data_IF_961953058708
#
_entry.id   IF_961953058708
#
_cell.length_a   1.000
_cell.length_b   1.000
_cell.length_c   1.000
_cell.angle_alpha   90.00
_cell.angle_beta   90.00
_cell.angle_gamma   90.00
#
_symmetry.space_group_name_H-M   'P 1'
#
loop_
_entity.id
_entity.type
_entity.pdbx_description
1 polymer ?
#
# COMPACT_ATOMS: atom_id res chain seq x y z
N UNK A 1 7.05 6.39 -10.70
CA UNK A 1 7.32 8.03 -9.95
C UNK A 1 8.92 8.09 -9.57
N UNK A 2 9.18 9.80 -9.35
CA UNK A 2 10.12 9.97 -9.49
C UNK A 2 10.23 11.46 -8.44
N UNK A 3 11.46 11.45 -7.49
CA UNK A 3 11.08 12.46 -6.51
C UNK A 3 11.81 13.78 -7.17
N UNK A 4 11.68 15.08 -6.61
CA UNK A 4 11.49 16.52 -7.27
C UNK A 4 13.18 16.42 -7.18
N UNK A 5 13.97 15.68 -6.25
CA UNK A 5 15.79 16.35 -6.57
C UNK A 5 16.11 14.93 -6.07
N UNK A 6 16.11 13.84 -7.10
CA UNK A 6 16.68 12.53 -6.98
C UNK A 6 18.15 12.05 -6.96
N UNK A 7 18.86 13.19 -7.16
CA UNK A 7 20.27 13.20 -7.43
C UNK A 7 20.79 13.95 -5.77
N UNK A 8 19.90 14.37 -5.03
CA UNK A 8 20.18 14.95 -3.85
C UNK A 8 20.80 13.64 -2.62
N UNK A 9 21.38 13.50 -1.76
CA UNK A 9 22.15 12.72 -0.95
C UNK A 9 20.93 12.42 -0.05
N UNK A 10 20.81 11.43 0.43
CA UNK A 10 19.53 10.96 1.54
C UNK A 10 20.26 11.53 2.61
N UNK A 11 20.72 12.43 2.99
CA UNK A 11 21.23 12.67 4.90
C UNK A 11 20.68 12.90 5.61
N UNK A 12 20.78 13.38 6.54
CA UNK A 12 20.01 13.69 8.02
C UNK A 12 19.40 15.24 7.42
N UNK A 13 20.14 15.97 7.00
CA UNK A 13 19.42 16.99 6.74
C UNK A 13 17.76 16.66 5.88
N UNK A 14 18.39 16.08 4.41
CA UNK A 14 16.92 15.56 3.49
C UNK A 14 15.90 15.29 4.09
N UNK A 15 16.58 14.05 5.18
CA UNK A 15 15.53 13.44 5.78
C UNK A 15 14.73 14.19 6.90
N UNK A 16 15.55 15.14 7.14
CA UNK A 16 14.54 16.22 8.02
C UNK A 16 13.88 17.49 7.31
N UNK A 17 14.58 17.60 6.64
CA UNK A 17 13.67 18.78 5.48
C UNK A 17 12.48 18.11 4.66
N UNK A 18 12.47 16.67 4.65
CA UNK A 18 11.26 15.93 3.99
C UNK A 18 10.18 15.65 5.06
N UNK A 19 10.94 15.18 6.37
CA UNK A 19 9.45 14.72 7.37
C UNK A 19 8.60 15.82 7.83
N UNK A 20 9.62 17.44 7.89
CA UNK A 20 9.02 18.23 8.63
C UNK A 20 8.39 19.14 7.14
N UNK A 21 7.91 18.68 6.26
CA UNK A 21 7.21 19.28 5.17
C UNK A 21 8.17 20.75 4.67
N UNK A 22 9.49 21.00 4.77
CA UNK A 22 10.09 22.24 4.32
C UNK A 22 10.08 22.49 3.40
N UNK A 23 8.99 22.56 2.54
CA UNK A 23 8.75 22.78 0.91
C UNK A 23 10.18 22.92 0.04
N UNK A 24 11.30 22.01 0.27
CA UNK A 24 12.62 22.41 -0.23
C UNK A 24 12.41 20.48 -0.66
N UNK A 25 13.01 20.92 -2.46
CA UNK A 25 12.82 19.50 -2.98
C UNK A 25 13.57 18.69 -2.59
N UNK A 26 13.78 17.58 -2.64
CA UNK A 26 14.16 16.15 -1.69
C UNK A 26 14.23 15.30 -2.42
N UNK A 27 15.37 13.76 -2.35
CA UNK A 27 15.46 12.44 -2.60
C UNK A 27 13.97 11.53 -2.76
N UNK A 28 13.49 11.92 -1.45
CA UNK A 28 12.61 11.27 -1.08
C UNK A 28 11.06 11.46 -1.69
N UNK A 29 10.15 9.95 -1.87
CA UNK A 29 8.72 10.11 -2.18
C UNK A 29 8.37 9.09 -0.95
N UNK A 30 6.95 9.38 0.05
CA UNK A 30 6.89 8.97 1.10
C UNK A 30 5.87 8.51 0.62
N UNK A 31 5.62 7.16 0.83
CA UNK A 31 4.78 5.88 0.46
C UNK A 31 4.24 5.40 2.31
N UNK A 32 2.99 4.46 2.42
CA UNK A 32 2.46 3.74 3.24
C UNK A 32 2.19 2.88 3.35
N UNK A 33 2.82 2.22 4.44
CA UNK A 33 1.90 0.50 4.06
C UNK A 33 1.45 0.27 5.06
N UNK A 34 0.58 0.69 5.14
CA UNK A 34 -1.07 0.85 5.32
C UNK A 34 -2.25 1.44 4.89
N UNK A 35 -3.08 0.38 4.27
CA UNK A 35 -4.35 1.27 4.24
C UNK A 35 -5.27 2.70 4.64
N UNK A 36 -4.94 1.85 6.01
CA UNK A 36 -5.58 2.90 6.75
C UNK A 36 -5.06 4.28 6.95
N UNK A 37 -4.08 4.10 6.72
CA UNK A 37 -3.02 5.42 6.66
C UNK A 37 -3.24 6.15 5.56
N UNK A 38 -2.71 5.39 4.56
CA UNK A 38 -3.29 6.63 2.91
C UNK A 38 -4.74 6.63 2.94
N UNK A 39 -5.83 6.24 3.46
CA UNK A 39 -7.14 6.62 3.36
C UNK A 39 -7.18 8.19 4.06
N UNK A 40 -6.56 8.10 5.59
CA UNK A 40 -5.97 8.73 6.06
C UNK A 40 -5.70 10.22 5.68
N UNK A 41 -4.66 10.32 4.80
CA UNK A 41 -3.89 10.70 4.12
C UNK A 41 -4.41 11.70 2.68
N UNK A 42 -5.35 10.51 2.48
CA UNK A 42 -6.13 10.99 1.21
C UNK A 42 -7.66 11.53 2.03
N UNK A 43 -8.39 11.25 2.88
CA UNK A 43 -9.15 12.58 3.20
C UNK A 43 -8.50 14.15 3.90
N UNK A 44 -7.12 14.02 4.83
CA UNK A 44 -6.53 15.39 5.16
C UNK A 44 -6.20 16.05 3.86
N UNK A 45 -5.50 15.66 2.32
CA UNK A 45 -5.35 15.75 1.13
C UNK A 45 -6.80 16.74 0.22
N UNK A 46 -8.31 15.94 0.44
CA UNK A 46 -9.57 16.64 0.15
C UNK A 46 -10.15 17.53 1.09
N UNK A 47 -9.93 17.22 2.07
CA UNK A 47 -10.60 18.62 3.28
C UNK A 47 -9.34 19.89 3.21
N UNK A 48 -8.20 19.67 2.23
CA UNK A 48 -7.19 20.71 2.21
C UNK A 48 -7.15 21.16 1.26
N UNK A 49 -8.37 20.71 0.33
CA UNK A 49 -8.87 21.63 -1.35
C UNK A 49 -7.85 20.78 -2.32
N UNK A 50 -7.63 19.59 -2.27
CA UNK A 50 -6.96 18.60 -3.34
C UNK A 50 -7.97 18.53 -4.66
N UNK A 51 -7.69 18.31 -5.50
CA UNK A 51 -8.53 17.50 -6.46
C UNK A 51 -7.93 16.53 -7.35
N UNK A 52 -8.60 15.44 -7.26
CA UNK A 52 -8.58 14.46 -8.52
C UNK A 52 -7.73 13.49 -7.82
N UNK A 53 -7.62 13.34 -6.55
CA UNK A 53 -6.47 12.79 -5.32
C UNK A 53 -6.75 11.06 -5.60
N UNK A 54 -6.04 10.44 -5.89
CA UNK A 54 -5.65 8.67 -6.22
C UNK A 54 -4.49 8.00 -5.31
N UNK A 55 -4.86 6.96 -4.92
CA UNK A 55 -4.20 6.23 -4.47
C UNK A 55 -3.47 5.13 -5.23
N UNK A 56 -2.37 5.05 -5.26
CA UNK A 56 -1.24 3.78 -6.01
C UNK A 56 -0.93 2.91 -4.98
N UNK A 57 -1.30 1.97 -4.84
CA UNK A 57 -0.80 0.62 -4.60
C UNK A 57 0.77 -0.07 -5.26
N UNK A 58 1.53 0.13 -4.33
CA UNK A 58 3.17 -0.56 -4.83
C UNK A 58 3.57 -1.68 -4.22
N UNK A 59 4.51 -2.44 -4.73
CA UNK A 59 5.25 -3.38 -4.37
C UNK A 59 6.70 -2.65 -4.42
N UNK A 60 6.60 -2.51 -2.66
CA UNK A 60 7.78 -2.27 -2.33
C UNK A 60 9.63 -3.45 -1.84
N UNK A 61 8.94 -4.43 -1.77
CA UNK A 61 9.69 -5.68 -1.50
C UNK A 61 10.55 -5.73 -3.24
N UNK A 62 11.91 -6.38 -2.35
CA UNK A 62 13.20 -6.10 -3.21
C UNK A 62 13.49 -4.69 -4.00
N UNK A 63 12.95 -3.45 -3.19
CA UNK A 63 13.20 -2.26 -3.50
C UNK A 63 14.02 -1.54 -2.49
N UNK A 64 15.09 -1.08 -3.44
CA UNK A 64 16.71 -0.84 -2.77
C UNK A 64 16.63 0.70 -2.27
N UNK A 65 17.03 1.07 -1.23
CA UNK A 65 16.87 2.49 -0.13
C UNK A 65 15.49 2.99 -0.04
N UNK A 66 14.69 1.95 0.74
CA UNK A 66 13.56 2.34 1.23
C UNK A 66 13.99 2.16 2.74
N UNK A 67 12.98 3.28 3.74
CA UNK A 67 13.74 3.54 4.99
C UNK A 67 12.49 4.05 5.51
N UNK A 68 12.13 3.73 7.16
CA UNK A 68 11.27 3.21 7.76
C UNK A 68 11.48 5.14 8.51
N UNK A 69 9.96 6.11 8.15
CA UNK A 69 10.32 7.10 8.38
C UNK A 69 10.25 7.28 10.21
N UNK A 70 9.61 6.49 11.03
CA UNK A 70 9.64 6.71 12.75
C UNK A 70 10.74 6.27 12.81
N UNK A 71 11.18 5.40 12.72
CA UNK A 71 12.94 5.07 13.25
C UNK A 71 13.77 6.72 12.31
N UNK A 72 14.16 6.74 11.01
CA UNK A 72 14.66 8.01 10.94
C UNK A 72 14.10 9.60 11.73
N UNK A 73 12.85 9.20 11.83
CA UNK A 73 12.17 10.83 12.51
C UNK A 73 12.48 10.47 14.49
N UNK A 74 12.73 9.04 14.92
CA UNK A 74 12.94 9.15 16.15
C UNK A 74 14.81 9.14 16.62
N UNK A 75 15.95 8.73 15.21
CA UNK A 75 17.46 8.92 15.07
C UNK A 75 17.64 10.64 15.19
N UNK A 76 16.50 11.57 14.37
CA UNK A 76 16.47 13.20 14.32
C UNK A 76 16.31 13.71 15.57
N UNK A 77 15.69 13.25 16.52
CA UNK A 77 14.65 13.75 17.64
C UNK A 77 13.47 14.01 17.29
N UNK A 78 12.88 14.55 16.18
CA UNK A 78 11.56 14.52 15.57
C UNK A 78 10.57 14.76 17.01
N UNK A 79 9.57 15.50 17.06
CA UNK A 79 8.09 15.47 18.13
C UNK A 79 7.81 14.58 17.09
N UNK A 80 6.49 13.88 18.11
CA UNK A 80 5.16 13.59 17.76
C UNK A 80 5.53 12.12 16.80
N UNK A 81 6.23 11.40 17.32
CA UNK A 81 6.65 10.20 16.23
C UNK A 81 5.26 9.50 15.73
N UNK A 82 4.06 9.76 16.38
CA UNK A 82 2.85 8.87 15.33
C UNK A 82 2.60 9.34 14.29
N UNK A 83 3.15 10.15 13.91
CA UNK A 83 2.91 11.60 12.26
C UNK A 83 3.34 10.24 11.23
N UNK A 84 4.57 9.49 11.75
CA UNK A 84 5.34 8.81 10.96
C UNK A 84 5.49 7.59 11.09
N UNK A 85 4.19 6.99 11.44
CA UNK A 85 3.61 5.97 11.69
C UNK A 85 2.88 5.04 10.53
N UNK A 86 3.53 3.91 9.85
CA UNK A 86 3.53 2.94 8.50
C UNK A 86 3.49 4.30 7.59
N UNK A 87 4.74 5.17 7.45
CA UNK A 87 5.37 5.71 6.86
C UNK A 87 6.75 5.18 6.08
N UNK A 88 7.10 4.81 5.23
CA UNK A 88 8.27 4.36 4.47
C UNK A 88 9.23 5.81 3.59
N UNK A 89 10.25 6.16 3.42
CA UNK A 89 10.95 7.10 2.71
C UNK A 89 11.45 5.65 1.51
N UNK A 90 11.24 6.55 0.10
CA UNK A 90 12.18 5.64 -0.53
C UNK A 90 12.79 6.74 -1.80
N UNK A 91 14.07 6.76 -1.21
CA UNK A 91 15.02 7.42 -1.97
C UNK A 91 15.29 6.99 -3.76
N UNK A 92 15.02 8.60 -4.48
CA UNK A 92 14.83 8.32 -5.86
C UNK A 92 13.46 8.33 -6.42
N UNK A 93 12.70 7.19 -5.82
CA UNK A 93 11.60 6.92 -6.16
C UNK A 93 11.26 5.64 -6.62
N UNK A 94 10.76 5.09 -7.28
CA UNK A 94 10.10 3.83 -8.55
C UNK A 94 10.05 4.51 -9.55
N UNK A 95 11.29 3.37 -10.15
CA UNK A 95 11.37 3.25 -11.81
C UNK A 95 10.19 2.90 -12.32
N UNK A 96 10.26 3.24 -13.76
CA UNK A 96 8.77 3.17 -14.27
C UNK A 96 8.72 1.47 -15.02
N UNK A 97 9.62 1.01 -15.22
CA UNK A 97 9.96 -0.44 -15.75
C UNK A 97 9.69 -1.35 -14.64
N UNK A 98 9.58 -0.68 -13.57
CA UNK A 98 10.03 -1.80 -12.45
C UNK A 98 8.83 -2.83 -12.25
N UNK A 99 6.84 -2.62 -13.05
CA UNK A 99 5.67 -3.11 -13.08
C UNK A 99 5.38 -2.88 -11.58
N UNK A 100 5.60 -2.04 -10.71
CA UNK A 100 5.58 -2.32 -8.88
C UNK A 100 4.19 -1.34 -8.77
N UNK A 101 3.28 -0.60 -9.63
CA UNK A 101 2.63 -0.77 -9.41
C UNK A 101 1.29 -1.37 -9.42
N UNK A 102 0.59 -1.66 -8.34
CA UNK A 102 -0.30 -3.04 -7.79
C UNK A 102 -1.88 -2.84 -8.48
N UNK A 103 -2.41 -1.40 -8.20
CA UNK A 103 -3.39 -1.17 -8.46
C UNK A 103 -3.68 0.32 -8.00
N UNK A 104 -4.60 1.30 -9.04
CA UNK A 104 -4.69 2.19 -9.10
C UNK A 104 -6.04 2.59 -8.54
N UNK A 105 -6.62 3.84 -7.10
CA UNK A 105 -7.78 3.85 -6.97
C UNK A 105 -8.33 5.16 -6.93
N UNK A 106 -8.74 5.47 -7.57
CA UNK A 106 -9.93 6.93 -7.84
C UNK A 106 -10.35 7.40 -6.84
N UNK A 107 -9.71 8.17 -6.07
CA UNK A 107 -10.98 9.16 -4.66
C UNK A 107 -11.79 10.20 -4.94
N UNK A 108 -12.53 10.05 -6.36
CA UNK A 108 -13.81 10.50 -6.27
C UNK A 108 -15.14 10.10 -5.40
N UNK A 109 -15.69 10.81 -4.74
CA UNK A 109 -16.96 10.54 -4.14
C UNK A 109 -16.49 10.02 -2.66
N UNK A 110 -17.25 9.43 -1.83
CA UNK A 110 -16.69 8.78 -0.84
C UNK A 110 -16.60 7.69 -0.03
N UNK A 111 -15.99 7.22 0.89
CA UNK A 111 -15.64 6.06 1.20
C UNK A 111 -16.23 4.81 1.79
N UNK A 112 -16.65 3.98 0.98
CA UNK A 112 -17.59 2.97 0.89
C UNK A 112 -17.01 1.54 1.43
N UNK A 113 -18.09 0.96 1.85
CA UNK A 113 -17.30 -0.67 2.64
C UNK A 113 -17.61 -1.73 1.29
N UNK A 114 -16.93 -2.70 1.20
CA UNK A 114 -16.68 -3.82 -0.07
C UNK A 114 -16.17 -4.85 0.64
N UNK A 115 -16.07 -6.11 -0.06
CA UNK A 115 -15.63 -7.29 0.34
C UNK A 115 -14.26 -7.64 -0.55
N UNK A 116 -13.86 -8.52 0.47
CA UNK A 116 -13.16 -9.25 -0.98
C UNK A 116 -12.63 -10.48 -0.64
N UNK A 117 -12.69 -11.48 -1.23
CA UNK A 117 -12.34 -12.88 -0.98
C UNK A 117 -10.93 -13.14 -1.46
N UNK A 118 -10.44 -14.27 -0.43
CA UNK A 118 -9.17 -15.06 -0.35
C UNK A 118 -9.76 -16.49 -0.06
N UNK A 119 -9.13 -17.66 -0.53
CA UNK A 119 -9.40 -19.02 -0.22
C UNK A 119 -8.93 -18.82 1.24
N UNK A 120 -10.08 -19.24 2.24
CA UNK A 120 -10.26 -18.93 3.38
C UNK A 120 -10.62 -18.00 4.09
N UNK A 121 -10.36 -17.13 3.57
CA UNK A 121 -10.84 -15.46 4.44
C UNK A 121 -11.83 -15.07 3.29
N UNK A 122 -13.29 -14.30 3.94
CA UNK A 122 -13.84 -13.03 3.50
C UNK A 122 -13.11 -11.80 3.99
N UNK A 123 -13.26 -11.12 3.79
CA UNK A 123 -12.52 -9.53 4.42
C UNK A 123 -13.22 -8.12 3.93
N UNK A 124 -13.77 -7.40 4.79
CA UNK A 124 -13.98 -6.35 4.76
C UNK A 124 -12.95 -5.03 4.37
N UNK A 125 -13.07 -4.41 3.62
CA UNK A 125 -12.11 -3.36 3.05
C UNK A 125 -13.19 -2.07 3.02
N UNK A 126 -12.81 -1.10 2.89
CA UNK A 126 -13.22 0.50 2.95
C UNK A 126 -12.31 1.06 1.27
N UNK A 127 -13.40 1.42 0.46
CA UNK A 127 -12.67 1.59 -0.71
C UNK A 127 -13.07 3.15 -1.48
N UNK A 128 -12.52 4.10 -1.61
CA UNK A 128 -13.16 4.90 -2.91
C UNK A 128 -14.26 4.61 -3.44
N UNK A 129 -15.47 5.54 -3.31
CA UNK A 129 -15.99 5.12 -4.63
C UNK A 129 -16.03 4.85 -5.93
N UNK A 130 -15.13 5.91 -6.57
CA UNK A 130 -14.91 6.17 -7.80
C UNK A 130 -13.81 5.21 -7.62
N UNK A 131 -13.40 4.25 -7.18
CA UNK A 131 -13.03 2.93 -7.73
C UNK A 131 -14.08 2.25 -8.43
N UNK A 132 -15.04 2.11 -7.98
CA UNK A 132 -16.41 1.19 -7.82
C UNK A 132 -17.32 2.06 -9.26
N UNK A 133 -17.48 2.96 -9.47
CA UNK A 133 -18.35 3.88 -10.06
C UNK A 133 -18.15 3.93 -11.79
N UNK A 134 -18.96 3.83 -11.98
CA UNK A 134 -19.42 2.94 -13.53
C UNK A 134 -19.36 1.77 -13.70
N UNK A 135 -18.69 0.83 -12.82
CA UNK A 135 -18.37 -0.59 -12.69
C UNK A 135 -18.99 -1.64 -12.47
N UNK A 136 -19.36 -2.81 -13.46
CA UNK A 136 -20.75 -3.74 -12.91
C UNK A 136 -20.07 -4.98 -11.86
N UNK A 137 -20.01 -5.03 -10.61
CA UNK A 137 -19.78 -5.60 -9.72
C UNK A 137 -20.83 -7.04 -9.51
N UNK A 138 -20.42 -8.24 -10.09
CA UNK A 138 -21.25 -9.40 -10.03
C UNK A 138 -20.50 -10.04 -8.56
N UNK A 139 -22.24 -9.75 -7.64
CA UNK A 139 -22.60 -10.08 -6.76
C UNK A 139 -21.83 -9.87 -5.42
N UNK A 140 -22.03 -10.14 -4.36
CA UNK A 140 -21.87 -9.76 -2.68
C UNK A 140 -21.75 -10.74 -1.91
N UNK A 141 -20.90 -10.12 -0.81
CA UNK A 141 -20.48 -11.35 0.29
C UNK A 141 -21.07 -10.40 1.72
N UNK A 142 -21.82 -10.90 2.18
CA UNK A 142 -22.56 -10.25 3.42
C UNK A 142 -23.00 -9.23 3.47
N UNK A 143 -23.51 -8.95 2.23
CA UNK A 143 -24.43 -7.87 2.03
C UNK A 143 -23.27 -6.22 1.41
N UNK A 144 -22.39 -6.88 1.23
CA UNK A 144 -21.41 -5.95 0.55
C UNK A 144 -20.98 -6.23 -1.14
N UNK A 145 -20.93 -5.79 -1.59
CA UNK A 145 -20.44 -5.52 -3.08
C UNK A 145 -18.85 -6.07 -3.11
N UNK A 146 -18.52 -7.53 -3.65
CA UNK A 146 -17.81 -8.30 -3.97
C UNK A 146 -16.35 -8.01 -4.92
N UNK A 147 -15.79 -6.78 -4.58
CA UNK A 147 -14.45 -6.45 -5.86
C UNK A 147 -13.29 -7.45 -5.89
N UNK A 148 -13.56 -8.28 -5.54
CA UNK A 148 -12.30 -9.42 -5.78
C UNK A 148 -11.84 -9.78 -7.36
N UNK A 149 -12.69 -9.93 -8.74
CA UNK A 149 -12.22 -9.86 -9.81
C UNK A 149 -11.58 -8.37 -10.25
N UNK A 150 -12.18 -7.65 -9.86
CA UNK A 150 -12.09 -6.53 -10.41
C UNK A 150 -11.03 -5.75 -9.61
N UNK A 151 -10.34 -6.00 -8.42
CA UNK A 151 -9.23 -5.68 -8.08
C UNK A 151 -7.89 -6.60 -8.91
N UNK A 152 -8.30 -8.29 -9.22
CA UNK A 152 -7.75 -9.05 -9.82
C UNK A 152 -7.38 -8.66 -11.63
N UNK A 153 -8.42 -7.76 -12.00
CA UNK A 153 -8.16 -7.30 -12.79
C UNK A 153 -7.65 -6.05 -13.35
N UNK A 154 -7.63 -5.02 -12.15
CA UNK A 154 -6.47 -3.97 -11.71
C UNK A 154 -5.24 -4.68 -12.05
N UNK A 155 -5.30 -5.63 -11.26
CA UNK A 155 -3.53 -5.59 -10.54
C UNK A 155 -2.99 -6.50 -11.99
N UNK A 156 -3.93 -7.47 -12.94
CA UNK A 156 -3.46 -7.92 -14.19
C UNK A 156 -2.95 -6.61 -15.11
N UNK A 157 -3.98 -6.05 -15.08
CA UNK A 157 -4.15 -4.57 -16.28
C UNK A 157 -2.67 -3.62 -15.70
N UNK A 158 -1.88 -3.92 -14.66
CA UNK A 158 -1.10 -2.67 -14.31
C UNK A 158 0.32 -3.75 -14.27
N UNK A 159 0.28 -5.26 -14.15
CA UNK A 159 1.39 -5.99 -13.79
C UNK A 159 1.57 -6.78 -14.83
N UNK A 160 0.80 -7.10 -15.82
CA UNK A 160 0.55 -8.30 -17.04
C UNK A 160 0.49 -9.55 -16.28
N UNK A 161 0.40 -9.60 -15.06
CA UNK A 161 0.28 -10.85 -14.27
C UNK A 161 -0.20 -11.36 -13.71
N UNK A 162 -1.45 -12.19 -13.52
CA UNK A 162 -2.17 -12.86 -12.25
C UNK A 162 -1.22 -13.43 -11.07
N UNK A 163 -0.86 -12.98 -10.78
CA UNK A 163 0.52 -13.19 -9.51
C UNK A 163 -0.51 -12.65 -7.70
N UNK A 164 -0.43 -13.82 -7.36
CA UNK A 164 -1.37 -14.45 -5.62
C UNK A 164 0.16 -13.69 -5.23
N UNK A 165 1.11 -13.55 -5.23
CA UNK A 165 2.04 -13.87 -4.26
C UNK A 165 2.09 -11.90 -4.33
N UNK A 166 1.61 -11.21 -4.72
CA UNK A 166 1.14 -9.75 -4.69
C UNK A 166 -0.20 -9.15 -4.57
N UNK A 167 -1.53 -10.22 -5.12
CA UNK A 167 -2.69 -10.28 -4.93
C UNK A 167 -3.16 -10.35 -3.27
N UNK A 168 -2.32 -11.68 -2.67
CA UNK A 168 -2.55 -11.62 -1.48
C UNK A 168 -2.56 -10.62 -0.30
N UNK A 169 -1.18 -10.50 -0.26
CA UNK A 169 -0.41 -9.27 0.14
C UNK A 169 -1.05 -7.71 0.11
N UNK A 170 -1.77 -7.49 -0.63
CA UNK A 170 -2.85 -6.32 -1.12
C UNK A 170 -3.57 -6.44 -0.63
N UNK A 171 -4.64 -7.12 -0.77
CA UNK A 171 -5.97 -7.45 0.04
C UNK A 171 -5.85 -7.96 1.39
N UNK A 172 -4.34 -7.98 2.26
CA UNK A 172 -4.41 -7.89 3.59
C UNK A 172 -4.04 -6.25 4.04
N UNK A 173 -3.34 -6.05 3.12
CA UNK A 173 -3.06 -4.54 3.53
C UNK A 173 -4.30 -3.93 3.14
N UNK A 174 -5.10 -4.09 2.82
CA UNK A 174 -6.77 -3.08 2.18
C UNK A 174 -7.44 -3.43 3.35
N UNK A 175 -7.44 -4.82 3.86
CA UNK A 175 -8.08 -5.48 4.80
C UNK A 175 -7.42 -4.90 6.67
N UNK A 176 -6.14 -3.89 6.63
CA UNK A 176 -5.37 -3.77 7.45
C UNK A 176 -5.14 -4.96 8.21
N UNK A 177 -4.89 -6.28 7.64
CA UNK A 177 -4.77 -7.51 8.59
C UNK A 177 -2.65 -7.55 8.62
N UNK A 178 -1.95 -8.47 9.96
CA UNK A 178 -1.01 -8.38 9.86
C UNK A 178 -0.28 -9.40 9.24
N UNK A 179 -0.24 -10.11 8.46
CA UNK A 179 0.74 -11.02 8.08
C UNK A 179 2.24 -11.29 7.86
N UNK A 180 2.87 -12.33 7.99
CA UNK A 180 4.03 -12.69 8.10
C UNK A 180 4.65 -13.07 6.46
N UNK A 181 5.55 -12.97 6.07
CA UNK A 181 6.48 -13.06 4.97
C UNK A 181 7.53 -14.55 5.25
N UNK A 182 7.30 -15.44 4.63
CA UNK A 182 8.54 -16.40 4.99
C UNK A 182 8.82 -16.85 3.43
N UNK A 183 9.88 -17.71 3.48
CA UNK A 183 10.66 -18.12 2.45
C UNK A 183 10.98 -19.46 2.97
N UNK A 184 10.50 -20.54 2.69
CA UNK A 184 10.69 -21.61 2.90
C UNK A 184 11.57 -22.94 1.57
N UNK A 185 12.97 -22.97 2.11
CA UNK A 185 13.45 -23.65 0.51
C UNK A 185 13.06 -24.80 -0.07
N UNK A 186 11.69 -25.57 0.39
CA UNK A 186 11.47 -26.31 0.13
C UNK A 186 9.86 -26.38 -0.39
N UNK A 187 9.71 -25.29 -0.33
CA UNK A 187 8.19 -24.40 -0.34
C UNK A 187 7.86 -23.61 -1.20
N UNK A 188 8.70 -22.81 -1.41
CA UNK A 188 8.67 -21.51 -1.77
C UNK A 188 8.03 -20.70 -0.95
N UNK A 189 7.71 -18.74 -1.83
CA UNK A 189 7.82 -18.00 -0.72
C UNK A 189 5.88 -18.52 -0.22
N UNK A 190 5.70 -17.98 1.13
CA UNK A 190 4.39 -18.36 2.12
C UNK A 190 3.98 -16.46 2.62
N UNK A 191 3.12 -16.62 2.61
CA UNK A 191 2.32 -16.13 3.77
C UNK A 191 1.49 -16.75 4.52
N UNK A 192 1.53 -15.91 5.67
CA UNK A 192 0.86 -16.88 7.19
C UNK A 192 0.21 -15.90 7.45
N UNK A 193 -1.08 -15.58 7.49
CA UNK A 193 -1.98 -14.87 8.19
C UNK A 193 -2.19 -15.49 9.72
N UNK A 194 -2.02 -14.75 10.98
CA UNK A 194 -2.01 -15.19 12.36
C UNK A 194 -3.05 -14.42 13.03
N UNK A 195 -3.98 -15.80 13.79
CA UNK A 195 -5.35 -15.52 14.42
C UNK A 195 -5.03 -15.13 15.91
N UNK A 196 -3.63 -15.91 16.24
CA UNK A 196 -3.28 -16.13 17.66
C UNK A 196 -2.43 -17.25 17.75
N UNK A 197 -1.74 -18.10 18.51
CA UNK A 197 -0.45 -18.66 18.49
C UNK A 197 -0.92 -20.46 17.88
N UNK A 198 -2.20 -20.50 17.99
CA UNK A 198 -2.69 -21.92 17.00
C UNK A 198 -3.48 -21.79 16.04
N UNK A 199 -3.81 -20.45 15.20
CA UNK A 199 -4.78 -20.40 14.50
C UNK A 199 -4.10 -19.66 13.02
N UNK A 200 -4.13 -19.70 12.26
CA UNK A 200 -3.68 -19.06 10.64
C UNK A 200 -3.82 -19.73 9.42
N UNK A 201 -3.52 -18.96 8.67
CA UNK A 201 -3.98 -19.17 6.75
C UNK A 201 -2.98 -18.98 6.11
N UNK A 202 -2.36 -19.96 5.72
CA UNK A 202 -1.30 -19.94 4.64
C UNK A 202 -1.79 -20.07 3.32
N UNK A 203 -0.82 -19.45 2.43
CA UNK A 203 -1.23 -19.08 1.04
C UNK A 203 0.43 -19.58 0.93
N UNK A 204 1.20 -20.60 -0.26
CA UNK A 204 1.94 -20.67 -0.64
C UNK A 204 2.32 -20.20 -2.14
N UNK A 205 3.50 -20.17 -2.83
CA UNK A 205 3.32 -19.97 -4.18
C UNK A 205 4.25 -20.58 -4.75
N UNK A 206 4.09 -21.31 -6.01
CA UNK A 206 5.04 -22.01 -6.76
C UNK A 206 6.57 -21.26 -6.82
N UNK A 207 7.19 -21.70 -6.98
CA UNK A 207 8.45 -21.11 -7.86
C UNK A 207 8.80 -20.87 -9.20
#
# INVERSE_FOLDING_TARGET
MVARNPWRAGDAQACSDHLQWRQREGPFISFFTSWNAALRRQHWLINNGAREVIIVAVWLDGLLLVYDARRIARDLNLGNLHWFQNEVLVHGGIPADSYRILAIFHCNGDIKDAALHLDGLNTEVRIPEGYIDGVSIKGNIGGKPNITELLRDELYTRTGTRDDAKFIPLVLCMANLTYDWKVDDSAGPMILLSFGPLRGIGWCFPN
#
